data_IF_716038349286
#
_entry.id   IF_716038349286
#
_cell.length_a   1.000
_cell.length_b   1.000
_cell.length_c   1.000
_cell.angle_alpha   90.00
_cell.angle_beta   90.00
_cell.angle_gamma   90.00
#
_symmetry.space_group_name_H-M   'P 1'
#
loop_
_entity.id
_entity.type
_entity.pdbx_description
1 polymer ?
#
# COMPACT_ATOMS: atom_id res chain seq x y z
N UNK A 1 -32.61 27.48 69.43
CA UNK A 1 -31.89 26.12 70.21
C UNK A 1 -30.15 26.19 69.74
N UNK A 2 -29.59 27.00 70.58
CA UNK A 2 -28.52 25.83 71.04
C UNK A 2 -27.34 24.71 70.24
N UNK A 3 -26.17 24.36 70.08
CA UNK A 3 -24.81 25.09 70.82
C UNK A 3 -23.92 24.78 69.61
N UNK A 4 -22.21 25.55 69.93
CA UNK A 4 -21.30 24.98 70.47
C UNK A 4 -20.73 24.12 69.25
N UNK A 5 -19.52 24.52 69.27
CA UNK A 5 -18.72 23.27 68.81
C UNK A 5 -17.22 23.70 68.23
N UNK A 6 -16.40 23.34 69.58
CA UNK A 6 -14.99 24.04 68.92
C UNK A 6 -13.90 23.03 68.57
N UNK A 7 -12.90 23.07 68.33
CA UNK A 7 -11.56 22.98 68.43
C UNK A 7 -10.87 21.64 67.42
N UNK A 8 -9.69 21.79 66.87
CA UNK A 8 -8.37 21.04 66.59
C UNK A 8 -8.54 20.03 65.55
N UNK A 9 -7.87 20.41 64.33
CA UNK A 9 -6.93 20.01 63.69
C UNK A 9 -6.47 18.50 63.90
N UNK A 10 -6.22 17.64 62.75
CA UNK A 10 -5.32 16.56 62.32
C UNK A 10 -4.99 16.29 61.26
N UNK A 11 -4.12 16.11 60.89
CA UNK A 11 -3.61 15.69 59.50
C UNK A 11 -4.23 14.48 58.76
N UNK A 12 -4.54 14.15 57.81
CA UNK A 12 -4.36 13.26 56.46
C UNK A 12 -5.02 13.96 55.23
N UNK A 13 -3.86 14.43 54.56
CA UNK A 13 -4.28 14.57 52.66
C UNK A 13 -3.19 13.72 52.49
N UNK A 14 -4.34 12.84 52.07
CA UNK A 14 -3.83 11.35 50.75
C UNK A 14 -2.73 12.03 49.94
N UNK A 15 -1.80 10.67 49.97
CA UNK A 15 -0.30 10.71 48.70
C UNK A 15 -0.75 11.36 47.12
N UNK A 16 -1.37 11.93 46.96
CA UNK A 16 -2.16 12.47 45.74
C UNK A 16 -1.85 13.83 45.51
N UNK A 17 -0.86 14.85 45.88
CA UNK A 17 -0.45 16.31 46.09
C UNK A 17 1.05 16.78 45.48
N UNK A 18 1.33 15.39 45.42
CA UNK A 18 3.34 15.96 45.29
C UNK A 18 3.13 15.54 43.61
N UNK A 19 3.77 16.44 43.28
CA UNK A 19 4.67 16.80 41.68
C UNK A 19 3.44 16.68 40.28
N UNK A 20 3.22 17.99 40.34
CA UNK A 20 3.07 18.51 39.04
C UNK A 20 2.87 19.66 38.68
N UNK A 21 4.23 20.12 39.42
CA UNK A 21 5.13 21.63 38.98
C UNK A 21 5.75 21.22 37.59
N UNK A 22 5.28 21.37 36.28
CA UNK A 22 6.33 21.49 34.99
C UNK A 22 6.84 22.89 35.29
N UNK A 23 8.14 23.04 35.58
CA UNK A 23 9.20 24.16 35.57
C UNK A 23 9.45 23.86 34.08
N UNK A 24 8.85 24.94 32.80
CA UNK A 24 9.31 24.80 31.72
C UNK A 24 10.38 26.22 31.75
N UNK A 25 11.36 25.19 32.15
CA UNK A 25 12.71 25.49 31.51
C UNK A 25 13.63 25.20 29.74
N UNK A 26 13.55 26.74 29.38
CA UNK A 26 14.10 26.92 27.91
C UNK A 26 14.74 25.87 27.59
N UNK A 27 14.66 24.81 26.93
CA UNK A 27 15.77 24.18 25.83
C UNK A 27 14.91 22.86 25.24
N UNK A 28 15.05 21.84 24.09
CA UNK A 28 14.53 20.96 23.67
C UNK A 28 13.42 20.34 24.06
N UNK A 29 12.93 20.87 22.33
CA UNK A 29 11.59 19.95 21.56
C UNK A 29 12.26 18.91 21.25
N UNK A 30 12.43 17.43 22.42
CA UNK A 30 13.09 16.45 21.71
C UNK A 30 12.08 15.59 21.36
N UNK A 31 12.32 15.10 20.57
CA UNK A 31 11.48 14.10 19.34
C UNK A 31 11.54 12.59 19.91
N UNK A 32 10.37 12.28 20.23
CA UNK A 32 9.98 10.85 20.64
C UNK A 32 10.46 10.44 19.40
N UNK A 33 11.24 9.06 19.39
CA UNK A 33 11.64 8.18 18.03
C UNK A 33 11.49 6.57 19.07
N UNK A 34 10.67 5.49 17.77
CA UNK A 34 10.80 4.40 18.60
C UNK A 34 12.36 3.86 18.16
N UNK A 35 12.79 2.53 19.35
CA UNK A 35 14.16 1.91 19.30
C UNK A 35 14.12 0.97 17.67
N UNK A 36 13.31 0.75 17.18
CA UNK A 36 13.15 -0.39 16.12
C UNK A 36 13.98 0.39 15.20
N UNK A 37 14.93 -0.68 14.60
CA UNK A 37 15.96 0.16 13.52
C UNK A 37 15.25 0.01 11.96
N UNK A 38 15.49 0.66 11.67
CA UNK A 38 14.87 0.86 10.14
C UNK A 38 15.27 -0.34 9.13
N UNK A 39 14.43 -0.95 8.40
CA UNK A 39 15.14 -1.87 7.34
C UNK A 39 16.24 -1.27 6.32
N UNK A 40 17.14 -2.10 6.51
CA UNK A 40 18.40 -1.74 5.71
C UNK A 40 18.07 -1.64 4.14
N UNK A 41 17.21 -2.53 3.71
CA UNK A 41 16.68 -2.55 2.50
C UNK A 41 16.41 -1.35 1.95
N UNK A 42 15.25 -0.91 2.71
CA UNK A 42 14.83 0.52 2.41
C UNK A 42 15.93 1.58 2.28
N UNK A 43 16.99 1.52 3.00
CA UNK A 43 17.90 2.50 2.53
C UNK A 43 19.14 2.08 1.30
N UNK A 44 18.85 1.20 0.67
CA UNK A 44 19.52 0.82 -0.60
C UNK A 44 18.60 1.05 -1.93
N UNK A 45 17.20 1.08 -1.59
CA UNK A 45 16.14 1.86 -2.27
C UNK A 45 16.66 3.06 -2.90
N UNK A 46 16.86 3.51 -4.18
CA UNK A 46 17.17 4.91 -4.83
C UNK A 46 16.13 5.51 -5.11
N UNK A 47 16.22 6.83 -5.24
CA UNK A 47 15.00 8.02 -4.29
C UNK A 47 13.95 8.09 -5.13
N UNK A 48 14.54 6.89 -6.73
CA UNK A 48 13.09 7.99 -7.82
C UNK A 48 12.61 6.97 -7.96
N UNK A 49 11.29 6.46 -7.96
CA UNK A 49 10.33 6.05 -8.37
C UNK A 49 9.70 6.74 -9.42
N UNK A 50 9.76 6.62 -10.84
CA UNK A 50 9.81 7.29 -12.12
C UNK A 50 8.86 8.41 -12.31
N UNK A 51 7.65 7.56 -11.72
CA UNK A 51 6.05 8.53 -12.09
C UNK A 51 6.02 8.93 -11.00
N UNK A 52 6.26 9.42 -9.69
CA UNK A 52 5.95 10.08 -8.78
C UNK A 52 6.76 11.66 -9.57
N UNK A 53 7.74 11.07 -9.64
CA UNK A 53 8.58 12.13 -10.46
C UNK A 53 7.90 13.02 -11.80
N UNK A 54 7.62 12.19 -12.61
CA UNK A 54 6.93 12.58 -13.92
C UNK A 54 5.74 13.96 -13.65
N UNK A 55 5.09 13.07 -12.05
CA UNK A 55 3.85 13.54 -11.65
C UNK A 55 3.92 14.94 -11.41
N UNK A 56 5.06 15.28 -10.32
CA UNK A 56 5.41 15.69 -9.65
C UNK A 56 5.85 17.59 -10.88
N UNK A 57 6.68 16.87 -11.72
CA UNK A 57 6.93 17.90 -13.24
C UNK A 57 5.59 18.38 -14.00
N UNK A 58 4.58 17.41 -13.55
CA UNK A 58 3.68 17.30 -14.59
C UNK A 58 2.72 18.69 -13.66
N UNK A 59 2.49 18.62 -12.48
CA UNK A 59 2.04 19.56 -11.76
C UNK A 59 2.80 20.74 -11.70
N UNK A 60 4.04 20.86 -11.37
CA UNK A 60 4.80 22.01 -11.53
C UNK A 60 4.69 22.79 -12.99
N UNK A 61 4.21 21.90 -14.24
CA UNK A 61 4.35 22.64 -14.99
C UNK A 61 2.99 23.34 -15.19
N UNK A 62 2.04 22.56 -15.45
CA UNK A 62 0.44 23.02 -14.95
C UNK A 62 0.51 24.90 -13.98
N UNK A 63 1.21 24.15 -12.75
CA UNK A 63 1.39 25.82 -12.37
C UNK A 63 2.31 26.95 -12.89
N UNK A 64 3.30 26.46 -13.68
CA UNK A 64 3.98 27.66 -14.33
C UNK A 64 3.46 28.07 -15.74
N UNK A 65 2.24 27.41 -16.41
CA UNK A 65 1.99 27.39 -17.31
C UNK A 65 -0.17 27.02 -17.17
N UNK A 66 -0.39 28.21 -16.54
CA UNK A 66 -1.98 27.63 -16.06
C UNK A 66 -2.77 27.58 -17.61
N UNK A 67 -2.70 28.35 -18.53
CA UNK A 67 -3.33 28.20 -19.44
C UNK A 67 -2.84 26.83 -20.83
N UNK A 68 -1.58 26.24 -19.88
CA UNK A 68 -1.59 25.23 -21.45
C UNK A 68 -2.26 23.70 -20.83
N UNK A 69 -2.37 23.14 -22.39
CA UNK A 69 -3.11 21.95 -22.39
C UNK A 69 -2.67 21.04 -22.77
N UNK A 70 -2.80 20.73 -21.28
CA UNK A 70 -1.16 19.47 -21.26
C UNK A 70 -1.92 18.41 -21.79
N UNK A 71 -1.17 17.19 -22.65
CA UNK A 71 -0.97 16.05 -22.83
C UNK A 71 -0.53 15.10 -22.41
N UNK A 72 -0.77 14.34 -21.77
CA UNK A 72 0.07 13.21 -20.83
C UNK A 72 0.07 12.50 -21.65
N UNK A 73 1.40 11.33 -22.14
CA UNK A 73 1.44 10.48 -22.92
C UNK A 73 2.79 9.45 -22.37
N UNK A 74 3.13 9.95 -21.16
CA UNK A 74 3.89 9.94 -19.77
C UNK A 74 3.60 8.65 -19.34
N UNK A 75 2.88 8.69 -18.34
CA UNK A 75 2.45 7.46 -18.05
C UNK A 75 1.58 6.23 -18.50
N UNK A 76 1.50 5.50 -18.46
CA UNK A 76 0.79 4.24 -19.45
C UNK A 76 -0.81 4.02 -18.67
N UNK A 77 -1.18 5.36 -18.06
CA UNK A 77 -2.80 4.56 -17.65
C UNK A 77 -3.67 5.05 -19.01
N UNK A 78 -5.07 3.96 -18.66
CA UNK A 78 -5.85 3.55 -19.80
C UNK A 78 -6.57 4.80 -19.40
N UNK A 79 -7.31 5.13 -20.82
CA UNK A 79 -7.78 6.77 -20.59
C UNK A 79 -9.44 6.87 -21.36
N UNK A 80 -10.01 5.01 -21.84
CA UNK A 80 -11.09 4.69 -22.26
C UNK A 80 -12.12 4.42 -21.23
N UNK A 81 -13.51 4.42 -21.52
CA UNK A 81 -14.37 3.71 -20.56
C UNK A 81 -14.17 2.24 -20.99
N UNK A 82 -14.52 1.80 -19.65
CA UNK A 82 -14.94 0.25 -18.94
C UNK A 82 -15.68 0.19 -20.63
N UNK A 83 -16.04 -1.15 -21.64
CA UNK A 83 -16.49 -1.72 -22.16
C UNK A 83 -17.84 -1.90 -21.11
N UNK A 84 -19.14 -1.58 -21.95
CA UNK A 84 -20.53 -1.56 -20.83
C UNK A 84 -20.91 -3.05 -20.29
N UNK A 85 -20.57 -4.35 -20.96
CA UNK A 85 -21.01 -5.37 -20.66
C UNK A 85 -20.18 -5.28 -19.22
N UNK A 86 -18.79 -5.11 -19.37
CA UNK A 86 -18.30 -5.16 -18.02
C UNK A 86 -18.34 -4.55 -16.92
N UNK A 87 -18.77 -3.39 -17.07
CA UNK A 87 -19.48 -2.06 -16.12
C UNK A 87 -20.96 -2.86 -15.96
N UNK A 88 -21.93 -3.35 -16.33
CA UNK A 88 -22.94 -3.55 -16.04
C UNK A 88 -22.70 -5.01 -15.10
N UNK A 89 -22.08 -6.03 -15.53
CA UNK A 89 -21.73 -7.61 -14.83
C UNK A 89 -21.42 -6.52 -13.08
N UNK A 90 -20.85 -6.16 -12.95
CA UNK A 90 -19.93 -5.74 -11.82
C UNK A 90 -20.76 -4.71 -11.32
N UNK A 91 -21.88 -3.83 -11.62
CA UNK A 91 -23.29 -3.27 -11.09
C UNK A 91 -24.08 -4.18 -10.67
N UNK A 92 -24.16 -5.29 -11.77
CA UNK A 92 -25.24 -6.47 -11.00
C UNK A 92 -24.61 -6.98 -10.18
N UNK A 93 -23.72 -7.89 -9.94
CA UNK A 93 -22.58 -8.35 -8.91
C UNK A 93 -22.83 -7.72 -7.32
N UNK A 94 -22.31 -6.64 -7.45
CA UNK A 94 -22.73 -5.38 -6.37
C UNK A 94 -24.31 -5.28 -5.86
N UNK A 95 -25.00 -4.98 -6.69
CA UNK A 95 -26.38 -5.29 -6.44
C UNK A 95 -26.81 -6.89 -5.51
N UNK A 96 -26.30 -7.89 -6.25
CA UNK A 96 -26.53 -9.25 -5.89
C UNK A 96 -25.94 -9.27 -4.52
N UNK A 97 -25.21 -9.08 -3.73
CA UNK A 97 -24.67 -9.10 -2.28
C UNK A 97 -25.67 -8.18 -1.59
N UNK A 98 -26.73 -7.31 -2.23
CA UNK A 98 -27.56 -7.19 -1.19
C UNK A 98 -28.69 -8.24 -1.07
N UNK A 99 -28.47 -9.15 -1.36
CA UNK A 99 -29.27 -10.32 -1.17
C UNK A 99 -29.38 -11.79 -0.46
N UNK A 100 -30.05 -12.28 -0.33
CA UNK A 100 -29.83 -13.56 0.93
C UNK A 100 -28.92 -14.40 0.01
N UNK A 101 -29.61 -14.63 -1.41
CA UNK A 101 -28.93 -15.69 -2.28
C UNK A 101 -27.41 -15.39 -2.93
N UNK A 102 -27.54 -14.09 -3.67
CA UNK A 102 -26.75 -13.42 -4.06
C UNK A 102 -25.43 -13.10 -2.54
N UNK A 103 -25.91 -13.02 -2.01
CA UNK A 103 -24.68 -12.69 -0.89
C UNK A 103 -23.53 -13.58 -0.40
N UNK A 104 -21.82 -13.19 -1.38
CA UNK A 104 -21.48 -13.94 -0.21
C UNK A 104 -19.78 -13.34 0.34
N UNK A 105 -19.60 -14.05 1.09
CA UNK A 105 -18.14 -13.89 1.92
C UNK A 105 -17.01 -13.62 1.60
N UNK A 106 -16.35 -14.48 2.40
CA UNK A 106 -14.52 -14.55 1.78
C UNK A 106 -14.59 -15.75 0.35
N UNK A 107 -14.20 -15.46 -0.79
CA UNK A 107 -13.91 -16.28 -1.70
C UNK A 107 -12.17 -17.21 -1.08
N UNK A 108 -12.47 -18.05 -2.37
CA UNK A 108 -10.99 -18.42 -2.44
C UNK A 108 -9.89 -17.97 -2.55
N UNK A 109 -8.57 -17.91 -2.03
CA UNK A 109 -7.30 -17.25 -1.92
C UNK A 109 -6.92 -17.21 -3.37
N UNK A 110 -7.03 -18.13 -4.27
CA UNK A 110 -6.66 -18.18 -5.69
C UNK A 110 -7.63 -18.12 -6.78
N UNK A 111 -9.11 -17.29 -6.21
CA UNK A 111 -10.02 -16.70 -6.84
C UNK A 111 -11.26 -17.50 -7.46
N UNK A 112 -12.09 -16.85 -7.90
CA UNK A 112 -13.53 -17.80 -8.05
C UNK A 112 -12.90 -18.95 -9.36
N UNK A 113 -13.51 -20.20 -9.42
CA UNK A 113 -13.03 -21.11 -9.65
C UNK A 113 -13.80 -20.76 -11.60
N UNK A 114 -14.30 -20.32 -11.51
CA UNK A 114 -15.19 -19.95 -12.82
C UNK A 114 -14.07 -18.95 -13.79
N UNK A 115 -13.87 -18.24 -12.76
CA UNK A 115 -12.92 -17.21 -13.69
C UNK A 115 -11.42 -18.01 -14.27
N UNK A 116 -11.21 -18.79 -13.05
CA UNK A 116 -9.70 -19.61 -13.18
C UNK A 116 -9.90 -20.14 -14.47
N UNK A 117 -10.91 -21.12 -14.48
CA UNK A 117 -11.32 -21.78 -16.00
C UNK A 117 -11.79 -21.06 -17.26
N UNK A 118 -12.31 -20.01 -17.14
CA UNK A 118 -12.55 -19.05 -18.19
C UNK A 118 -11.05 -18.58 -18.63
N UNK A 119 -9.75 -17.80 -17.45
CA UNK A 119 -8.60 -17.67 -18.17
C UNK A 119 -8.16 -18.77 -18.82
N UNK A 120 -8.30 -20.15 -18.19
CA UNK A 120 -7.14 -21.20 -18.92
C UNK A 120 -7.98 -21.14 -20.12
N UNK A 121 -8.78 -21.68 -20.29
CA UNK A 121 -9.74 -22.11 -21.96
C UNK A 121 -9.37 -20.35 -22.87
N UNK A 122 -9.18 -19.21 -22.31
CA UNK A 122 -9.20 -17.90 -23.17
C UNK A 122 -8.25 -18.10 -23.26
N UNK A 123 -6.98 -17.77 -22.51
CA UNK A 123 -5.55 -17.91 -22.97
C UNK A 123 -4.63 -18.61 -23.09
N UNK A 124 -4.88 -19.90 -22.42
CA UNK A 124 -4.22 -20.90 -22.24
C UNK A 124 -4.57 -22.16 -23.11
N UNK A 125 -5.37 -21.98 -23.92
CA UNK A 125 -6.09 -23.38 -24.54
C UNK A 125 -5.44 -24.45 -24.81
N UNK A 126 -4.19 -23.83 -25.83
CA UNK A 126 -3.49 -24.60 -26.55
C UNK A 126 -1.98 -25.24 -25.60
N UNK A 127 -2.15 -25.16 -24.56
CA UNK A 127 -1.03 -24.97 -23.63
C UNK A 127 -0.97 -25.51 -22.54
N UNK A 128 -2.43 -26.84 -22.30
CA UNK A 128 -2.71 -27.41 -21.46
C UNK A 128 -2.66 -27.19 -19.83
N UNK A 129 -2.62 -25.55 -19.79
CA UNK A 129 -2.99 -25.28 -18.34
C UNK A 129 -3.94 -25.57 -17.76
N UNK A 130 -4.01 -26.12 -16.46
CA UNK A 130 -5.21 -26.04 -15.52
C UNK A 130 -5.56 -24.91 -14.78
N UNK A 131 -6.95 -25.10 -14.47
CA UNK A 131 -7.52 -23.88 -13.39
C UNK A 131 -6.82 -23.88 -12.04
N UNK A 132 -6.45 -25.09 -11.90
CA UNK A 132 -5.75 -25.38 -10.12
C UNK A 132 -4.27 -24.76 -10.52
N UNK A 133 -3.86 -23.88 -11.52
CA UNK A 133 -2.36 -23.64 -12.06
C UNK A 133 -2.33 -22.23 -11.65
N UNK A 134 -3.61 -21.43 -12.27
CA UNK A 134 -4.24 -19.95 -12.08
C UNK A 134 -4.19 -19.69 -11.01
N UNK A 135 -3.79 -18.68 -10.86
CA UNK A 135 -4.01 -17.37 -9.13
C UNK A 135 -4.63 -16.56 -9.65
N UNK A 136 -5.53 -16.25 -9.17
CA UNK A 136 -6.25 -14.43 -9.37
C UNK A 136 -5.44 -13.75 -8.57
N UNK A 137 -5.40 -12.56 -8.83
CA UNK A 137 -4.63 -11.23 -8.23
C UNK A 137 -5.29 -10.29 -8.29
N UNK A 138 -5.05 -8.82 -7.37
CA UNK A 138 -5.51 -7.21 -7.64
C UNK A 138 -4.51 -7.33 -8.39
N UNK A 139 -3.40 -7.71 -9.62
CA UNK A 139 -3.05 -6.81 -10.02
C UNK A 139 -1.24 -7.75 -10.61
N UNK A 140 -0.89 -7.17 -11.16
CA UNK A 140 0.45 -7.99 -11.52
C UNK A 140 2.08 -6.96 -10.77
N UNK A 141 1.56 -6.00 -10.54
CA UNK A 141 2.40 -5.56 -9.46
C UNK A 141 2.27 -6.05 -7.88
N UNK A 142 1.52 -6.30 -7.37
CA UNK A 142 1.31 -7.35 -6.22
C UNK A 142 2.09 -8.29 -6.38
N UNK A 143 1.82 -9.04 -7.65
CA UNK A 143 1.77 -10.39 -7.66
C UNK A 143 3.85 -10.28 -7.61
N UNK A 144 4.06 -9.62 -8.31
CA UNK A 144 5.59 -9.27 -8.76
C UNK A 144 6.40 -9.61 -7.15
N UNK A 145 5.63 -8.68 -6.48
CA UNK A 145 5.93 -8.20 -4.90
C UNK A 145 5.81 -9.55 -3.95
N UNK A 146 4.58 -10.53 -4.40
CA UNK A 146 4.87 -11.98 -3.83
C UNK A 146 5.45 -12.72 -4.13
N UNK A 147 5.76 -12.64 -5.42
CA UNK A 147 7.05 -14.17 -6.10
C UNK A 147 7.84 -13.84 -5.59
N UNK A 148 8.34 -12.22 -5.13
CA UNK A 148 9.73 -12.13 -4.72
C UNK A 148 9.62 -12.50 -3.45
N UNK A 149 8.62 -12.28 -2.76
CA UNK A 149 8.46 -12.42 -0.84
C UNK A 149 8.96 -14.29 -1.19
N UNK A 150 7.93 -14.89 -1.99
CA UNK A 150 8.28 -16.29 -1.75
C UNK A 150 9.74 -17.04 -2.59
N UNK A 151 10.33 -16.28 -3.45
CA UNK A 151 12.13 -16.41 -4.05
C UNK A 151 12.84 -16.10 -2.53
N UNK A 152 12.23 -14.98 -1.69
CA UNK A 152 13.36 -14.89 -0.31
C UNK A 152 13.99 -14.23 -1.23
N UNK A 153 15.31 -14.22 0.06
CA UNK A 153 16.52 -12.92 -0.16
C UNK A 153 17.95 -13.62 -1.09
N UNK A 154 17.97 -14.82 -0.81
CA UNK A 154 19.35 -15.58 -1.16
C UNK A 154 19.08 -16.38 -2.60
N UNK A 155 18.01 -15.37 -3.46
CA UNK A 155 18.22 -15.38 -5.07
C UNK A 155 19.01 -14.30 -6.11
N UNK A 156 19.85 -15.00 -6.73
CA UNK A 156 19.91 -13.21 -7.76
C UNK A 156 19.01 -13.73 -9.18
N UNK A 157 18.53 -12.43 -8.90
CA UNK A 157 17.64 -12.13 -10.83
C UNK A 157 18.36 -11.32 -11.60
N UNK A 158 18.02 -11.76 -12.75
CA UNK A 158 18.08 -11.13 -14.15
C UNK A 158 17.21 -10.38 -14.92
N UNK A 159 17.57 -9.26 -15.17
CA UNK A 159 16.46 -8.34 -16.14
C UNK A 159 17.02 -8.02 -17.00
N UNK A 160 15.99 -7.48 -18.42
CA UNK A 160 16.26 -6.88 -19.44
C UNK A 160 16.94 -5.62 -19.11
N UNK A 161 17.74 -4.94 -20.17
CA UNK A 161 17.95 -3.52 -19.88
C UNK A 161 17.83 -2.64 -21.68
N UNK A 162 16.50 -1.82 -21.64
CA UNK A 162 15.85 -1.35 -20.74
C UNK A 162 14.90 -2.49 -19.97
N UNK A 163 14.35 -1.94 -18.68
CA UNK A 163 12.79 -3.25 -18.55
C UNK A 163 12.21 -2.12 -17.46
N UNK A 164 11.08 -2.08 -16.38
CA UNK A 164 10.30 -1.77 -16.03
C UNK A 164 10.65 -1.90 -14.66
N UNK A 165 10.67 -0.54 -13.82
CA UNK A 165 11.28 -0.44 -12.98
C UNK A 165 10.79 -1.09 -11.90
N UNK A 166 9.66 -1.58 -11.99
CA UNK A 166 9.39 -2.00 -10.59
C UNK A 166 10.00 -3.58 -9.93
N UNK A 167 10.33 -4.27 -11.02
CA UNK A 167 11.42 -5.58 -10.74
C UNK A 167 12.97 -5.13 -10.31
N UNK A 168 13.27 -3.77 -10.94
CA UNK A 168 14.09 -3.27 -9.91
C UNK A 168 14.54 -3.08 -8.70
N UNK A 169 13.28 -2.18 -8.53
CA UNK A 169 12.56 -1.56 -6.92
C UNK A 169 12.58 -2.88 -6.18
N UNK A 170 12.22 -3.68 -6.18
CA UNK A 170 11.57 -5.25 -5.79
C UNK A 170 12.75 -6.03 -5.15
N UNK A 171 14.21 -5.98 -5.80
CA UNK A 171 14.91 -7.01 -5.53
C UNK A 171 16.55 -5.58 -5.31
N UNK A 172 17.42 -6.34 -4.50
CA UNK A 172 19.09 -6.09 -4.53
C UNK A 172 19.38 -5.34 -5.82
N UNK A 173 20.10 -3.94 -6.25
CA UNK A 173 20.73 -4.01 -7.01
C UNK A 173 22.05 -4.92 -7.78
N UNK A 174 21.79 -5.64 -8.24
CA UNK A 174 23.35 -6.98 -8.90
C UNK A 174 24.05 -5.23 -9.58
N UNK A 175 25.34 -5.46 -9.46
CA UNK A 175 26.37 -4.63 -10.05
C UNK A 175 26.58 -5.48 -11.29
N UNK A 176 26.00 -4.83 -12.43
CA UNK A 176 26.60 -5.06 -13.31
C UNK A 176 27.72 -5.17 -13.90
N UNK A 177 28.18 -5.90 -14.44
CA UNK A 177 29.85 -6.03 -14.40
C UNK A 177 29.18 -6.02 -16.14
N UNK A 178 29.78 -5.16 -16.23
CA UNK A 178 29.76 -4.57 -17.90
C UNK A 178 31.12 -5.70 -18.07
N UNK A 179 31.32 -6.72 -19.29
CA UNK A 179 32.26 -7.24 -19.92
C UNK A 179 32.84 -6.31 -20.86
#
# INVERSE_FOLDING_TARGET
MRRIGGTRRLHRRSLLDDQLEIQIHAGIRGYYSTRVARNPNLEKLQTNYLFPEILERELKHVEKYPNAKVISLGVGDTTQPLPQPVALSMSNYARDLSTPQGYAGYGLERGNKELRRAIAEMLYKELSVEDTEIFVSDGAQCDLSRVQLLLGSNVSIAVQDPSFPVSSSSSPPIPIKKN
#
